data_IF_359462753924
#
_entry.id   IF_359462753924
#
_cell.length_a   1.000
_cell.length_b   1.000
_cell.length_c   1.000
_cell.angle_alpha   90.00
_cell.angle_beta   90.00
_cell.angle_gamma   90.00
#
_symmetry.space_group_name_H-M   'P 1'
#
loop_
_entity.id
_entity.type
_entity.pdbx_description
1 polymer ?
#
# COMPACT_ATOMS: atom_id res chain seq x y z
N UNK A 1 6.28 -1.87 -19.18
CA UNK A 1 6.30 -2.29 -17.52
C UNK A 1 4.99 -2.66 -16.51
N UNK A 2 5.68 -3.66 -15.91
CA UNK A 2 4.47 -4.38 -14.76
C UNK A 2 5.34 -3.62 -13.38
N UNK A 3 4.25 -3.01 -12.71
CA UNK A 3 4.07 -2.61 -10.84
C UNK A 3 3.44 -3.55 -10.75
N UNK A 4 4.03 -3.97 -9.73
CA UNK A 4 3.89 -5.08 -8.61
C UNK A 4 3.64 -4.63 -7.47
N UNK A 5 2.28 -4.21 -6.77
CA UNK A 5 2.23 -3.24 -5.79
C UNK A 5 1.43 -4.12 -4.78
N UNK A 6 2.06 -4.29 -3.68
CA UNK A 6 2.47 -4.80 -2.20
C UNK A 6 1.59 -4.47 -0.97
N UNK A 7 0.63 -4.40 -0.46
CA UNK A 7 0.27 -4.07 0.76
C UNK A 7 0.97 -4.85 1.92
N UNK A 8 1.38 -4.19 2.90
CA UNK A 8 2.20 -4.84 3.97
C UNK A 8 1.56 -6.22 4.48
N UNK A 9 2.04 -6.96 5.22
CA UNK A 9 1.44 -8.30 6.34
C UNK A 9 0.64 -7.68 7.26
N UNK A 10 -0.04 -8.26 7.74
CA UNK A 10 -1.49 -8.36 8.71
C UNK A 10 -0.05 -8.17 9.92
N UNK A 11 -0.31 -7.04 10.97
CA UNK A 11 0.55 -6.29 12.12
C UNK A 11 -0.64 -6.46 13.78
N UNK A 12 0.09 -6.62 14.68
CA UNK A 12 -0.62 -6.48 15.46
C UNK A 12 -1.93 -5.42 16.13
N UNK A 13 -1.41 -4.25 15.52
CA UNK A 13 -2.29 -2.93 15.37
C UNK A 13 -3.69 -3.09 14.08
N UNK A 14 -3.13 -3.53 13.21
CA UNK A 14 -4.28 -4.28 12.48
C UNK A 14 -5.05 -5.32 13.00
N UNK A 15 -4.57 -6.89 14.25
CA UNK A 15 -5.86 -7.03 14.65
C UNK A 15 -6.49 -6.62 15.50
N UNK A 16 -5.76 -5.23 16.44
CA UNK A 16 -6.24 -4.60 17.04
C UNK A 16 -7.22 -3.35 16.89
N UNK A 17 -7.63 -3.29 15.68
CA UNK A 17 -8.08 -2.51 14.61
C UNK A 17 -7.89 -1.43 15.02
N UNK A 18 -6.43 -0.98 15.16
CA UNK A 18 -5.57 0.34 15.37
C UNK A 18 -5.39 1.05 13.95
N UNK A 19 -5.24 2.67 13.54
CA UNK A 19 -5.05 3.22 12.58
C UNK A 19 -3.73 3.21 12.90
N UNK A 20 -2.84 3.10 12.28
CA UNK A 20 -0.96 2.96 11.95
C UNK A 20 -0.36 4.99 11.74
N UNK A 21 -0.94 4.81 10.38
CA UNK A 21 -0.56 6.13 9.45
C UNK A 21 0.75 6.13 9.33
N UNK A 22 1.48 6.81 9.42
CA UNK A 22 3.18 6.84 8.93
C UNK A 22 3.34 7.06 10.29
N UNK A 23 3.42 7.69 11.58
CA UNK A 23 4.01 7.85 12.47
C UNK A 23 4.19 6.26 13.51
N UNK A 24 2.84 5.59 13.41
CA UNK A 24 2.71 4.31 14.15
C UNK A 24 3.11 3.34 13.33
N UNK A 25 3.92 1.98 13.94
CA UNK A 25 4.57 0.95 13.42
C UNK A 25 3.77 -0.11 15.37
N UNK A 26 3.86 -1.21 14.59
CA UNK A 26 3.95 -2.43 15.21
C UNK A 26 4.50 -3.75 14.37
N UNK A 27 4.92 -4.71 14.82
CA UNK A 27 5.42 -5.92 14.41
C UNK A 27 4.51 -6.85 13.32
N UNK A 28 4.83 -7.34 12.50
CA UNK A 28 3.60 -8.29 11.69
C UNK A 28 3.94 -9.71 12.61
N UNK A 29 2.22 -9.93 12.14
CA UNK A 29 1.73 -11.21 12.80
C UNK A 29 2.60 -12.52 12.44
N UNK A 30 2.91 -13.87 13.33
CA UNK A 30 3.57 -14.60 12.73
C UNK A 30 2.36 -15.58 11.78
N UNK A 31 1.56 -15.56 11.73
CA UNK A 31 0.42 -16.28 10.87
C UNK A 31 0.39 -15.17 9.66
N UNK A 32 0.97 -14.24 10.17
CA UNK A 32 1.51 -13.26 8.07
C UNK A 32 2.81 -13.44 7.57
N UNK A 33 3.55 -13.60 8.56
CA UNK A 33 4.70 -13.98 8.16
C UNK A 33 4.69 -15.47 7.11
N UNK A 34 4.33 -16.27 7.32
CA UNK A 34 3.58 -17.64 6.51
C UNK A 34 2.98 -17.17 5.25
N UNK A 35 2.00 -16.14 5.18
CA UNK A 35 1.04 -15.88 3.94
C UNK A 35 2.20 -14.84 3.27
N UNK A 36 3.28 -14.10 3.93
CA UNK A 36 3.92 -13.26 3.43
C UNK A 36 4.82 -14.52 1.99
N UNK A 37 5.83 -14.94 2.83
CA UNK A 37 6.20 -16.44 2.32
C UNK A 37 5.17 -17.04 0.87
N UNK A 38 4.40 -17.33 1.41
CA UNK A 38 2.89 -18.08 -0.05
C UNK A 38 3.43 -16.87 -0.76
N UNK A 39 2.99 -15.56 -0.86
CA UNK A 39 3.01 -14.24 -2.05
C UNK A 39 4.41 -14.68 -2.44
N UNK A 40 5.86 -14.35 -1.52
CA UNK A 40 7.34 -14.82 -2.01
C UNK A 40 7.10 -15.99 -3.35
N UNK A 41 6.58 -17.42 -2.76
CA UNK A 41 6.72 -18.71 -3.41
C UNK A 41 5.89 -18.34 -5.02
N UNK A 42 4.66 -17.66 -4.67
CA UNK A 42 3.88 -16.96 -6.25
C UNK A 42 4.69 -16.34 -6.82
N UNK A 43 5.14 -15.66 -6.25
CA UNK A 43 6.14 -14.28 -7.08
C UNK A 43 8.04 -14.87 -6.98
N UNK A 44 8.06 -15.88 -6.85
CA UNK A 44 9.46 -16.48 -6.80
C UNK A 44 10.16 -16.78 -8.19
N UNK A 45 9.14 -16.83 -9.39
CA UNK A 45 9.88 -16.96 -11.00
C UNK A 45 9.37 -15.69 -11.50
N UNK A 46 9.37 -14.49 -11.33
CA UNK A 46 9.41 -13.18 -11.56
C UNK A 46 10.69 -12.48 -11.53
N UNK A 47 11.31 -11.92 -12.46
CA UNK A 47 11.85 -11.40 -12.76
C UNK A 47 12.26 -10.27 -12.31
N UNK A 48 12.36 -9.27 -11.34
CA UNK A 48 11.78 -8.16 -10.79
C UNK A 48 13.39 -6.97 -10.98
N UNK A 49 13.22 -5.80 -11.77
CA UNK A 49 14.16 -5.39 -12.35
C UNK A 49 14.92 -4.34 -11.07
N UNK A 50 13.85 -3.99 -10.56
CA UNK A 50 13.85 -3.17 -8.92
C UNK A 50 13.09 -3.47 -7.88
N UNK A 51 13.57 -3.45 -6.72
CA UNK A 51 12.25 -3.64 -5.90
C UNK A 51 12.44 -2.38 -5.14
N UNK A 52 11.18 -1.72 -4.30
CA UNK A 52 10.67 -0.77 -3.59
C UNK A 52 10.29 -0.66 -2.38
N UNK A 53 10.46 -0.29 -1.49
CA UNK A 53 9.43 -0.09 -0.14
C UNK A 53 9.26 1.42 0.71
N UNK A 54 8.17 0.84 1.53
CA UNK A 54 8.02 2.44 2.34
C UNK A 54 8.98 1.81 3.18
N UNK A 55 9.83 2.80 4.22
CA UNK A 55 10.88 3.04 4.94
C UNK A 55 9.94 2.42 6.27
N UNK A 56 9.10 2.51 6.35
CA UNK A 56 8.73 1.99 7.51
C UNK A 56 8.65 0.41 7.86
N UNK A 57 9.15 -0.09 8.70
CA UNK A 57 9.33 -1.90 9.43
C UNK A 57 9.00 -2.47 9.05
N UNK A 58 7.58 -2.11 9.02
CA UNK A 58 6.33 -3.22 8.54
C UNK A 58 6.40 -3.71 7.16
N UNK A 59 6.41 -2.93 6.25
CA UNK A 59 6.64 -2.74 4.80
C UNK A 59 8.12 -3.14 4.23
N UNK A 60 8.89 -2.66 4.93
CA UNK A 60 10.71 -3.39 5.08
C UNK A 60 10.74 -4.84 5.40
N UNK A 61 10.36 -4.94 6.43
CA UNK A 61 9.91 -6.67 7.05
C UNK A 61 9.60 -7.66 5.31
N UNK A 62 8.40 -7.01 5.79
CA UNK A 62 7.34 -7.85 3.96
C UNK A 62 8.01 -7.55 2.79
N UNK A 63 8.33 -6.76 2.64
CA UNK A 63 9.66 -7.14 1.39
C UNK A 63 10.34 -7.96 1.23
N UNK A 64 11.54 -7.80 2.08
CA UNK A 64 12.48 -8.91 2.62
C UNK A 64 12.07 -10.11 2.16
N UNK A 65 10.92 -10.59 3.10
CA UNK A 65 10.24 -11.97 3.23
C UNK A 65 9.49 -12.32 1.59
N UNK A 66 9.29 -11.80 0.67
CA UNK A 66 9.19 -11.35 -0.35
C UNK A 66 10.18 -11.91 -1.55
N UNK A 67 11.13 -10.92 -0.79
CA UNK A 67 12.19 -11.25 -2.21
C UNK A 67 13.22 -12.22 -1.55
N UNK A 68 13.57 -12.92 -0.31
CA UNK A 68 14.01 -14.32 0.53
C UNK A 68 13.75 -15.15 -0.54
N UNK A 69 12.22 -15.39 -1.06
CA UNK A 69 11.41 -16.46 -1.95
C UNK A 69 12.20 -16.44 -3.36
N UNK A 70 12.58 -15.22 -3.45
CA UNK A 70 12.91 -15.43 -5.24
C UNK A 70 13.78 -15.54 -5.78
N UNK A 71 14.20 -15.90 -6.90
CA UNK A 71 14.94 -16.73 -7.52
C UNK A 71 16.34 -16.11 -8.31
N UNK A 72 15.62 -14.71 -7.75
CA UNK A 72 16.53 -13.41 -8.84
C UNK A 72 17.02 -12.75 -7.72
N UNK A 73 17.62 -12.85 -7.44
CA UNK A 73 18.05 -11.73 -6.13
C UNK A 73 18.41 -10.65 -6.19
N UNK A 74 17.95 -9.40 -5.94
CA UNK A 74 17.91 -8.07 -6.23
C UNK A 74 17.86 -7.15 -4.62
N UNK A 75 18.55 -5.68 -4.68
CA UNK A 75 18.22 -5.55 -3.72
C UNK A 75 17.34 -4.36 -3.74
N UNK A 76 16.54 -4.05 -2.21
CA UNK A 76 16.09 -3.73 -1.86
C UNK A 76 16.39 -2.05 -1.46
N UNK A 77 15.37 -0.99 -2.21
CA UNK A 77 15.64 0.44 -1.83
C UNK A 77 14.39 1.08 -1.58
N UNK A 78 14.39 1.54 -0.30
CA UNK A 78 13.11 2.26 0.53
C UNK A 78 13.51 3.51 0.72
N UNK A 79 12.39 3.91 0.71
CA UNK A 79 11.94 5.07 0.01
C UNK A 79 10.15 5.98 1.37
N UNK A 80 10.40 6.84 1.50
CA UNK A 80 9.54 8.05 2.25
C UNK A 80 8.45 8.34 1.38
N UNK A 81 8.69 7.94 0.17
CA UNK A 81 7.47 8.44 -1.10
C UNK A 81 6.30 7.55 -0.79
N UNK A 82 6.54 6.24 -0.45
CA UNK A 82 5.58 5.12 -0.31
C UNK A 82 4.98 4.94 1.12
N UNK A 83 5.50 5.54 2.19
CA UNK A 83 4.82 5.66 3.64
C UNK A 83 3.59 5.73 3.62
N UNK A 84 2.52 5.25 4.52
CA UNK A 84 0.94 5.13 4.87
C UNK A 84 0.80 6.67 5.01
N UNK A 85 -0.11 7.04 5.12
CA UNK A 85 -1.03 8.21 4.86
C UNK A 85 -0.91 8.90 6.57
N UNK A 86 -0.31 9.95 6.47
CA UNK A 86 0.04 10.45 7.83
C UNK A 86 -1.32 11.03 8.41
N UNK A 87 -1.62 10.68 9.22
CA UNK A 87 -3.25 10.64 9.57
C UNK A 87 -3.64 11.67 11.01
N UNK A 88 -2.21 12.15 11.75
CA UNK A 88 -2.20 12.98 12.53
C UNK A 88 -2.60 12.52 13.91
N UNK A 89 -3.65 13.03 14.16
CA UNK A 89 -4.26 12.40 15.95
C UNK A 89 -5.33 11.71 15.33
N UNK A 90 -5.77 10.64 14.09
CA UNK A 90 -6.36 9.53 14.36
C UNK A 90 -5.42 8.38 14.41
N UNK A 91 -3.88 8.55 14.70
CA UNK A 91 -2.69 7.29 14.35
C UNK A 91 -2.92 6.56 15.88
N UNK A 92 -2.63 5.82 16.04
CA UNK A 92 -3.20 4.71 17.38
C UNK A 92 -4.21 4.72 18.13
N UNK A 93 -4.83 4.76 17.35
CA UNK A 93 -6.50 5.06 18.18
C UNK A 93 -7.40 3.85 17.44
N UNK A 94 -8.24 3.30 18.23
CA UNK A 94 -9.19 2.08 18.08
C UNK A 94 -10.00 3.13 17.01
N UNK A 95 -10.47 2.15 15.62
CA UNK A 95 -11.05 2.37 14.89
C UNK A 95 -12.42 3.10 15.58
N UNK A 96 -13.38 1.60 16.17
CA UNK A 96 -14.08 1.31 16.92
C UNK A 96 -14.41 2.81 17.55
N UNK A 97 -13.53 3.61 18.55
CA UNK A 97 -13.49 4.31 19.28
C UNK A 97 -13.68 5.57 18.48
N UNK A 98 -13.49 6.11 17.21
CA UNK A 98 -12.96 7.17 16.28
C UNK A 98 -13.83 6.99 15.75
N UNK A 99 -14.89 5.83 15.32
CA UNK A 99 -16.41 6.01 14.53
C UNK A 99 -17.50 6.35 15.88
N UNK A 100 -17.11 6.25 17.04
CA UNK A 100 -18.14 6.64 17.81
C UNK A 100 -17.62 8.30 18.34
N UNK A 101 -16.28 8.98 18.22
CA UNK A 101 -16.18 10.12 18.39
C UNK A 101 -16.79 10.98 17.01
N UNK A 102 -15.74 10.35 16.05
CA UNK A 102 -16.32 11.38 14.61
C UNK A 102 -17.15 10.10 13.58
N UNK A 103 -18.32 9.86 13.66
CA UNK A 103 -18.87 8.89 12.62
C UNK A 103 -18.54 9.82 11.30
N UNK A 104 -19.27 10.53 10.75
CA UNK A 104 -19.10 11.30 9.56
C UNK A 104 -17.83 11.13 8.76
N UNK A 105 -16.62 11.57 9.83
CA UNK A 105 -15.23 11.64 8.96
C UNK A 105 -14.65 10.11 9.08
N UNK A 106 -14.94 9.28 9.65
CA UNK A 106 -14.34 8.36 9.54
C UNK A 106 -15.30 7.19 8.35
N UNK A 107 -16.68 7.59 8.21
CA UNK A 107 -16.99 7.29 7.13
C UNK A 107 -16.86 7.79 5.57
N UNK A 108 -16.75 9.16 6.03
CA UNK A 108 -16.01 9.85 4.57
C UNK A 108 -14.58 9.29 4.49
N UNK A 109 -13.59 8.85 5.32
CA UNK A 109 -12.04 8.48 5.39
C UNK A 109 -12.22 7.23 4.45
N UNK A 110 -13.56 6.38 4.98
CA UNK A 110 -13.29 5.06 4.40
C UNK A 110 -14.28 5.07 3.21
N UNK A 111 -15.64 5.50 2.73
CA UNK A 111 -15.96 5.37 1.47
C UNK A 111 -16.09 6.92 0.68
N UNK A 112 -15.60 7.99 0.82
CA UNK A 112 -15.99 8.73 -0.38
C UNK A 112 -14.89 10.20 0.78
N UNK A 113 -13.55 10.18 0.00
CA UNK A 113 -12.08 10.55 0.83
C UNK A 113 -12.10 12.33 -0.01
N UNK A 114 -13.19 12.14 -1.03
CA UNK A 114 -13.36 13.91 -1.07
C UNK A 114 -14.56 14.90 -0.34
N UNK A 115 -14.94 13.85 0.96
CA UNK A 115 -15.55 14.38 2.17
C UNK A 115 -14.85 14.80 3.51
N UNK A 116 -13.57 13.75 3.35
CA UNK A 116 -12.91 13.56 4.60
C UNK A 116 -12.07 15.11 4.83
N UNK A 117 -12.44 15.23 6.21
CA UNK A 117 -11.90 16.72 6.41
C UNK A 117 -10.60 16.84 7.11
N UNK A 118 -9.40 16.11 6.56
CA UNK A 118 -8.13 15.73 6.99
C UNK A 118 -7.55 17.15 7.80
N UNK A 119 -7.63 18.42 7.91
CA UNK A 119 -7.30 19.60 8.53
C UNK A 119 -7.57 19.41 9.92
N UNK A 120 -8.87 18.93 10.60
CA UNK A 120 -9.47 18.54 11.96
C UNK A 120 -8.52 17.48 12.84
N UNK A 121 -8.05 16.85 11.92
CA UNK A 121 -6.85 16.02 12.21
C UNK A 121 -5.58 16.51 12.39
N UNK A 122 -5.44 17.24 11.99
CA UNK A 122 -3.81 17.42 11.37
C UNK A 122 -3.21 16.40 10.59
N UNK A 123 -3.79 15.69 9.75
CA UNK A 123 -3.29 14.92 8.37
C UNK A 123 -3.39 15.20 7.49
N UNK A 124 -2.47 14.48 6.35
CA UNK A 124 -2.30 14.75 5.17
C UNK A 124 -3.75 14.91 4.40
N UNK A 125 -3.82 15.86 3.14
CA UNK A 125 -4.94 15.69 1.89
C UNK A 125 -4.74 14.17 1.54
N UNK A 126 -5.74 14.12 0.75
CA UNK A 126 -6.11 13.02 -0.29
C UNK A 126 -4.74 13.58 -1.45
N UNK A 127 -4.63 14.80 -1.54
CA UNK A 127 -3.81 15.51 -2.76
C UNK A 127 -2.47 15.11 -2.01
N UNK A 128 -1.73 15.18 -1.17
CA UNK A 128 -0.34 15.38 -0.70
C UNK A 128 -0.34 13.69 -0.68
N UNK A 129 -0.83 12.93 -0.28
CA UNK A 129 -0.75 11.71 0.11
C UNK A 129 -0.27 10.78 -1.08
N UNK A 130 -1.42 11.34 -1.85
CA UNK A 130 -1.24 10.10 -3.82
C UNK A 130 0.14 11.04 -4.53
N UNK A 131 -0.38 12.27 -4.59
CA UNK A 131 0.79 13.01 -5.11
C UNK A 131 1.99 12.79 -5.17
N UNK A 132 2.63 12.46 -3.58
CA UNK A 132 4.08 11.40 -3.07
C UNK A 132 3.95 10.44 -3.73
N UNK A 133 3.26 10.11 -3.75
CA UNK A 133 3.52 8.50 -4.19
C UNK A 133 3.18 8.19 -5.99
N UNK A 134 2.65 8.84 -6.55
CA UNK A 134 2.68 9.44 -8.02
C UNK A 134 4.02 10.01 -8.45
N UNK A 135 4.51 11.01 -7.82
CA UNK A 135 5.49 11.59 -8.54
C UNK A 135 6.81 10.39 -8.19
N UNK A 136 6.61 9.85 -7.39
CA UNK A 136 7.85 8.44 -7.08
C UNK A 136 7.63 7.37 -8.47
N UNK A 137 6.64 7.17 -8.70
CA UNK A 137 6.01 6.34 -9.82
C UNK A 137 6.60 6.81 -10.91
N UNK A 138 6.00 7.78 -11.08
CA UNK A 138 6.21 8.49 -12.50
C UNK A 138 8.20 8.89 -12.45
N UNK A 139 8.69 9.23 -11.63
CA UNK A 139 9.84 9.20 -11.66
C UNK A 139 11.13 7.78 -12.16
N UNK A 140 10.24 6.73 -12.09
CA UNK A 140 10.84 5.58 -12.35
C UNK A 140 10.77 4.91 -13.88
N UNK A 141 10.59 6.24 -14.56
CA UNK A 141 10.16 6.19 -16.37
C UNK A 141 11.75 5.66 -17.26
N UNK A 142 12.84 6.07 -16.77
CA UNK A 142 13.87 5.75 -16.75
C UNK A 142 14.31 4.75 -16.23
N UNK A 143 13.82 3.50 -15.63
CA UNK A 143 14.16 2.60 -15.95
C UNK A 143 13.96 1.40 -16.55
N UNK A 144 14.91 0.63 -17.27
CA UNK A 144 14.74 -0.12 -17.82
C UNK A 144 14.23 -1.55 -17.44
N UNK A 145 13.61 -2.46 -17.97
CA UNK A 145 13.16 -4.18 -17.71
C UNK A 145 11.73 -4.05 -17.51
N UNK A 146 11.22 -4.95 -16.89
CA UNK A 146 9.58 -5.84 -17.19
C UNK A 146 8.85 -5.44 -15.80
N UNK A 147 9.56 -5.61 -14.43
CA UNK A 147 8.65 -5.48 -13.45
C UNK A 147 9.48 -5.15 -12.60
N UNK A 148 8.61 -4.35 -11.59
CA UNK A 148 8.97 -3.85 -10.68
C UNK A 148 8.11 -4.20 -9.50
N UNK A 149 8.65 -4.57 -8.06
CA UNK A 149 8.67 -4.80 -6.70
C UNK A 149 7.95 -3.21 -6.39
N UNK A 150 6.85 -3.28 -5.69
CA UNK A 150 6.73 -1.85 -4.82
C UNK A 150 5.65 -2.22 -3.44
N UNK A 151 6.28 -2.29 -2.60
CA UNK A 151 5.32 -2.79 -1.45
C UNK A 151 5.43 -1.21 -0.43
N UNK A 152 4.45 -0.95 0.09
CA UNK A 152 3.59 -0.34 0.79
C UNK A 152 2.35 0.02 1.66
N UNK A 153 1.42 -0.06 1.81
CA UNK A 153 0.10 0.64 2.84
C UNK A 153 -0.62 0.36 2.14
N UNK A 154 -2.15 0.21 3.04
CA UNK A 154 -3.26 0.33 2.58
C UNK A 154 -4.06 1.29 2.54
N UNK A 155 -4.10 2.22 2.86
CA UNK A 155 -4.55 3.70 2.65
C UNK A 155 -4.05 3.95 1.57
N UNK A 156 -2.79 4.43 1.64
CA UNK A 156 -1.75 5.45 0.45
C UNK A 156 -2.17 4.34 -1.00
N UNK A 157 -1.66 3.14 -1.13
CA UNK A 157 -1.55 2.42 -1.95
C UNK A 157 -2.74 2.38 -2.91
N UNK A 158 -4.35 1.68 -1.99
CA UNK A 158 -5.07 2.13 -2.15
C UNK A 158 -5.80 3.68 -3.48
N UNK A 159 -5.52 4.68 -2.47
CA UNK A 159 -5.51 5.87 -3.42
C UNK A 159 -4.74 6.61 -4.21
N UNK A 160 -3.46 6.11 -4.22
CA UNK A 160 -2.63 6.27 -5.37
C UNK A 160 -2.92 5.39 -6.30
N UNK A 161 -2.93 3.86 -6.69
CA UNK A 161 -3.24 3.25 -7.23
C UNK A 161 -4.60 3.89 -8.13
N UNK A 162 -6.10 3.96 -7.10
CA UNK A 162 -6.81 4.72 -8.35
C UNK A 162 -6.62 5.85 -8.87
N UNK A 163 -5.72 6.47 -8.35
CA UNK A 163 -6.08 7.83 -8.90
C UNK A 163 -4.44 7.89 -9.96
N UNK A 164 -3.69 6.99 -10.12
CA UNK A 164 -2.59 6.18 -11.44
C UNK A 164 -3.91 6.01 -12.51
N UNK A 165 -5.02 5.44 -12.05
CA UNK A 165 -6.09 4.96 -13.12
C UNK A 165 -7.09 5.75 -13.47
N UNK A 166 -6.71 7.01 -13.01
CA UNK A 166 -7.59 8.48 -13.21
C UNK A 166 -8.92 8.63 -12.61
N UNK A 167 -9.12 7.56 -11.40
CA UNK A 167 -10.56 7.81 -10.53
C UNK A 167 -10.02 9.14 -9.82
N UNK A 168 -11.36 9.77 -9.60
CA UNK A 168 -11.72 11.20 -8.48
C UNK A 168 -11.27 10.80 -7.40
N UNK A 169 -11.14 11.73 -6.47
CA UNK A 169 -11.24 11.54 -4.69
C UNK A 169 -12.49 10.56 -4.24
N UNK A 170 -13.77 10.92 -4.64
CA UNK A 170 -14.93 10.56 -4.63
C UNK A 170 -14.88 9.11 -4.72
N UNK A 171 -14.42 8.31 -5.65
CA UNK A 171 -13.88 7.28 -6.44
C UNK A 171 -13.30 6.19 -5.68
N UNK A 172 -12.33 6.92 -4.84
CA UNK A 172 -11.22 5.82 -4.83
C UNK A 172 -10.99 5.12 -3.50
N UNK A 173 -11.98 5.08 -2.65
CA UNK A 173 -12.54 4.14 -1.67
C UNK A 173 -13.95 3.23 -2.00
N UNK A 174 -14.27 3.40 -2.86
CA UNK A 174 -15.69 2.97 -3.62
C UNK A 174 -15.95 1.76 -3.48
N UNK A 175 -14.86 0.72 -3.38
CA UNK A 175 -14.73 -0.79 -4.10
C UNK A 175 -13.83 -1.32 -2.51
N UNK A 176 -13.90 -0.60 -1.53
CA UNK A 176 -12.88 -1.41 -0.49
C UNK A 176 -11.47 -0.95 -0.96
N UNK A 177 -10.83 -1.43 0.09
CA UNK A 177 -8.96 -1.22 -0.17
C UNK A 177 -8.16 -2.87 -0.04
N UNK A 178 -6.83 -2.29 -0.19
CA UNK A 178 -6.08 -3.20 -0.53
C UNK A 178 -6.33 -4.29 0.82
N UNK A 179 -6.24 -5.46 1.02
CA UNK A 179 -5.85 -6.56 1.79
C UNK A 179 -4.32 -7.00 2.21
N UNK A 180 -4.38 -7.05 3.58
CA UNK A 180 -3.06 -7.41 3.79
C UNK A 180 -2.44 -8.36 3.26
N UNK A 181 -1.25 -8.15 2.64
CA UNK A 181 -0.26 -9.05 1.69
C UNK A 181 -1.52 -9.26 0.10
N UNK A 182 -1.89 -8.71 -0.37
CA UNK A 182 -2.35 -8.63 -1.44
C UNK A 182 -1.20 -7.87 -2.33
N UNK A 183 -1.62 -8.75 -3.35
CA UNK A 183 -0.89 -7.87 -4.99
C UNK A 183 -1.68 -7.41 -5.43
N UNK A 184 -1.41 -6.31 -6.66
CA UNK A 184 -2.14 -5.40 -7.31
C UNK A 184 -1.26 -5.06 -8.90
N UNK A 185 -1.20 -5.44 -9.49
CA UNK A 185 -0.61 -5.44 -10.84
C UNK A 185 -1.21 -3.99 -11.79
N UNK A 186 -0.12 -3.48 -11.75
CA UNK A 186 -0.66 -2.32 -13.52
C UNK A 186 0.65 -2.53 -14.54
N UNK A 187 0.14 -2.33 -15.85
CA UNK A 187 0.95 -2.28 -16.85
C UNK A 187 1.01 -0.44 -16.70
N UNK A 188 2.25 0.03 -17.63
CA UNK A 188 2.53 1.21 -18.09
C UNK A 188 3.78 1.03 -19.30
N UNK A 189 3.32 1.96 -20.40
CA UNK A 189 4.58 1.72 -21.45
C UNK A 189 5.00 3.26 -21.53
N UNK A 190 4.86 4.60 -20.38
CA UNK A 190 5.22 5.57 -20.40
C UNK A 190 5.39 6.05 -19.14
N UNK A 191 4.79 5.58 -18.20
CA UNK A 191 4.81 6.15 -16.65
C UNK A 191 3.73 7.44 -16.50
N UNK A 192 2.95 7.10 -17.76
CA UNK A 192 1.53 8.87 -17.27
C UNK A 192 0.58 7.80 -17.86
N UNK A 193 0.51 6.62 -18.35
CA UNK A 193 -1.02 5.96 -18.56
C UNK A 193 -0.59 4.90 -18.35
N UNK A 194 -1.82 4.42 -17.27
CA UNK A 194 -1.85 3.01 -16.21
C UNK A 194 -2.89 2.16 -16.52
N UNK A 195 -2.61 0.88 -17.07
CA UNK A 195 -3.48 -0.08 -17.04
C UNK A 195 -3.92 -1.31 -15.94
N UNK A 196 -5.14 -1.11 -14.79
CA UNK A 196 -5.56 -2.16 -14.30
C UNK A 196 -5.53 -3.73 -15.09
N UNK A 197 -4.33 -4.60 -14.85
CA UNK A 197 -4.22 -5.96 -14.46
C UNK A 197 -5.07 -6.84 -13.41
N UNK A 198 -4.55 -6.57 -12.67
CA UNK A 198 -4.89 -7.39 -11.25
C UNK A 198 -5.01 -6.42 -10.33
N UNK A 199 -6.76 -6.73 -9.24
CA UNK A 199 -6.73 -5.78 -8.48
C UNK A 199 -6.62 -6.48 -7.03
N UNK A 200 -6.02 -6.45 -5.76
CA UNK A 200 -6.21 -7.09 -4.69
C UNK A 200 -6.05 -8.38 -4.71
N UNK A 201 -5.24 -9.24 -5.58
CA UNK A 201 -5.13 -10.62 -5.42
C UNK A 201 -4.60 -11.39 -4.10
N UNK A 202 -5.42 -12.25 -3.54
CA UNK A 202 -4.97 -13.33 -2.47
C UNK A 202 -5.11 -14.79 -2.94
N UNK A 203 -5.09 -15.28 -3.73
CA UNK A 203 -5.60 -16.28 -4.55
C UNK A 203 -4.45 -17.50 -3.68
N UNK A 204 -3.13 -16.85 -3.90
CA UNK A 204 -2.12 -17.79 -2.92
C UNK A 204 -2.10 -18.09 -1.48
N UNK A 205 -3.22 -17.35 -1.16
CA UNK A 205 -3.10 -17.40 0.27
C UNK A 205 -4.52 -18.42 1.05
N UNK A 206 -4.60 -19.32 0.05
CA UNK A 206 -6.14 -19.90 0.29
C UNK A 206 -5.70 -21.73 0.24
N UNK A 207 -4.51 -22.18 0.37
CA UNK A 207 -4.18 -23.12 0.45
C UNK A 207 -4.14 -23.52 1.97
#
# INVERSE_FOLDING_TARGET
>A
MKLYFVRHGRTEWNEEGRIQGANGDSPLLESSIQQLEALGRHLSQTYFDAAYSSDLPRAVHTAQIILEQNQHPISLQETPALQEWRLGRLEGRKIVELKALYPEEMKAFRHNLAEFHHDIFGAESVEETTQRTENFIKSLKDQSGEAILIVGHGANLTASIRTLLGYKPEELRKNGGLTNASVTILTTDDFEHFNLLQWNDTSYLED
#
